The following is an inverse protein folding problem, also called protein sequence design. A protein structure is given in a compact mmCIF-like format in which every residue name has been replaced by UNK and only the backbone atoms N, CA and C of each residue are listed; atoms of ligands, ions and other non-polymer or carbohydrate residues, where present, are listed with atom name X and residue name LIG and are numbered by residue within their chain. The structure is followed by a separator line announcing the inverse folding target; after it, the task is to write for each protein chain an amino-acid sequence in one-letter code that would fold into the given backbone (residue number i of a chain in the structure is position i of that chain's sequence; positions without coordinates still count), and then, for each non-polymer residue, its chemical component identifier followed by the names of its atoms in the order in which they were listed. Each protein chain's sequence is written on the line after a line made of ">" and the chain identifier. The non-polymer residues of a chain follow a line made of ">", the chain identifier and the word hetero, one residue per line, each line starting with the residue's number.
data_IF_199588593532
#
_entry.id   IF_199588593532
#
_cell.length_a   1.000
_cell.length_b   1.000
_cell.length_c   1.000
_cell.angle_alpha   90.00
_cell.angle_beta   90.00
_cell.angle_gamma   90.00
#
_symmetry.space_group_name_H-M   'P 1'
#
loop_
_entity.id
_entity.type
_entity.pdbx_description
1 polymer ?
#
# COMPACT_ATOMS: atom_id res chain seq x y z
N UNK A 1 -38.67 -5.24 -17.38
CA UNK A 1 -39.26 -5.90 -19.18
C UNK A 1 -38.00 -4.53 -19.17
N UNK A 2 -36.86 -4.91 -19.96
CA UNK A 2 -35.95 -5.95 -20.42
C UNK A 2 -35.19 -6.58 -20.36
N UNK A 3 -34.82 -7.79 -20.25
CA UNK A 3 -33.56 -8.59 -20.36
C UNK A 3 -33.13 -8.18 -21.99
N UNK A 4 -31.67 -8.27 -22.19
CA UNK A 4 -31.15 -8.74 -23.13
C UNK A 4 -29.63 -9.42 -23.06
N UNK A 5 -28.47 -9.85 -23.25
CA UNK A 5 -27.43 -10.43 -23.01
C UNK A 5 -26.83 -10.92 -24.57
N UNK A 6 -25.41 -10.88 -24.62
CA UNK A 6 -24.74 -11.19 -25.73
C UNK A 6 -24.63 -10.63 -26.90
N UNK A 7 -23.42 -10.57 -27.40
CA UNK A 7 -22.16 -11.12 -27.80
C UNK A 7 -20.59 -10.49 -27.26
N UNK A 8 -19.72 -11.29 -27.20
CA UNK A 8 -18.37 -11.39 -26.68
C UNK A 8 -17.58 -11.16 -28.17
N UNK A 9 -17.13 -10.35 -28.71
CA UNK A 9 -16.10 -10.09 -29.49
C UNK A 9 -14.69 -9.88 -28.82
N UNK A 10 -13.55 -10.72 -28.95
CA UNK A 10 -12.52 -10.65 -28.41
C UNK A 10 -11.30 -9.41 -28.13
N UNK A 11 -10.89 -9.40 -27.32
CA UNK A 11 -9.53 -9.29 -27.06
C UNK A 11 -8.60 -7.98 -26.84
N UNK A 12 -9.41 -7.11 -26.07
CA UNK A 12 -8.96 -5.78 -26.01
C UNK A 12 -8.54 -5.43 -24.57
N UNK A 13 -7.66 -5.05 -24.52
CA UNK A 13 -7.30 -4.11 -23.08
C UNK A 13 -8.01 -3.19 -22.91
N UNK A 14 -8.37 -2.56 -21.47
CA UNK A 14 -9.44 -2.10 -20.70
C UNK A 14 -8.64 -1.05 -20.56
N UNK A 15 -9.21 0.03 -22.36
CA UNK A 15 -9.01 0.94 -22.25
C UNK A 15 -9.85 1.90 -21.29
N UNK A 16 -9.08 2.89 -20.84
CA UNK A 16 -10.13 4.43 -19.88
C UNK A 16 -10.57 4.82 -20.89
N UNK A 17 -11.43 4.88 -21.49
CA UNK A 17 -11.99 6.37 -22.54
C UNK A 17 -13.61 6.30 -21.87
N UNK A 18 -13.77 7.26 -20.67
CA UNK A 18 -14.81 7.94 -20.06
C UNK A 18 -14.63 8.86 -19.18
N UNK A 19 -14.45 10.14 -19.33
CA UNK A 19 -14.15 11.20 -18.57
C UNK A 19 -14.06 11.78 -18.73
N UNK A 20 -13.97 12.53 -20.63
CA UNK A 20 -13.93 13.60 -21.05
C UNK A 20 -15.11 14.55 -21.03
N UNK A 21 -15.92 14.30 -20.72
CA UNK A 21 -17.54 14.84 -21.41
C UNK A 21 -18.23 15.89 -20.09
N UNK A 22 -17.81 15.63 -18.85
CA UNK A 22 -17.65 16.31 -17.47
C UNK A 22 -17.52 17.42 -17.18
N UNK A 23 -16.58 17.05 -17.25
CA UNK A 23 -14.96 18.12 -16.70
C UNK A 23 -15.16 19.56 -17.43
N UNK A 24 -15.58 19.89 -18.71
CA UNK A 24 -15.43 20.89 -19.25
C UNK A 24 -16.41 22.15 -18.68
N UNK A 25 -17.99 21.46 -17.58
CA UNK A 25 -18.29 22.22 -17.23
C UNK A 25 -17.86 22.75 -15.63
N UNK A 26 -17.15 21.98 -14.77
CA UNK A 26 -16.96 22.56 -13.95
C UNK A 26 -15.61 23.40 -13.82
N UNK A 27 -15.13 23.12 -15.00
CA UNK A 27 -13.93 24.57 -14.91
C UNK A 27 -14.36 25.84 -16.00
N UNK A 28 -15.55 25.49 -16.64
CA UNK A 28 -15.75 26.81 -17.36
C UNK A 28 -16.96 28.11 -16.87
N UNK A 29 -17.34 27.20 -15.04
CA UNK A 29 -18.25 28.37 -13.97
C UNK A 29 -17.54 29.39 -13.63
N UNK A 30 -16.10 29.74 -13.82
CA UNK A 30 -15.40 30.73 -13.39
C UNK A 30 -15.52 32.11 -14.06
N UNK A 31 -16.48 31.98 -15.20
CA UNK A 31 -16.40 33.11 -16.74
C UNK A 31 -17.33 33.51 -17.39
N UNK A 32 -18.53 34.14 -16.64
CA UNK A 32 -19.66 35.18 -17.33
C UNK A 32 -19.94 36.12 -16.03
N UNK A 33 -20.18 37.06 -16.28
CA UNK A 33 -20.77 38.00 -15.84
C UNK A 33 -20.24 39.35 -15.87
N UNK A 34 -20.02 40.47 -16.98
CA UNK A 34 -19.91 41.91 -16.57
C UNK A 34 -21.34 42.60 -15.85
N UNK A 35 -20.49 43.51 -14.84
CA UNK A 35 -21.53 44.57 -14.74
C UNK A 35 -22.35 44.97 -13.10
N UNK A 36 -22.49 46.54 -13.10
CA UNK A 36 -21.94 47.10 -11.62
C UNK A 36 -23.19 46.72 -10.58
N UNK A 37 -22.58 47.12 -9.14
CA UNK A 37 -23.33 47.76 -7.88
C UNK A 37 -22.27 46.76 -6.60
N UNK A 38 -22.07 48.09 -5.74
CA UNK A 38 -21.28 47.41 -4.59
C UNK A 38 -22.34 46.92 -3.45
N UNK A 39 -21.58 46.00 -2.78
CA UNK A 39 -21.86 45.61 -1.74
C UNK A 39 -20.82 44.72 -0.94
N UNK A 40 -20.36 45.20 0.16
CA UNK A 40 -19.24 44.65 0.91
C UNK A 40 -19.70 43.43 1.90
N UNK A 41 -19.96 42.11 0.91
CA UNK A 41 -20.21 40.92 2.15
C UNK A 41 -18.60 40.43 1.91
N UNK A 42 -18.16 40.29 3.10
CA UNK A 42 -16.67 39.73 3.69
C UNK A 42 -16.67 38.35 2.86
N UNK A 43 -16.23 37.80 1.84
CA UNK A 43 -16.04 36.39 1.23
C UNK A 43 -15.20 35.68 2.32
N UNK A 44 -15.58 34.41 2.44
CA UNK A 44 -14.77 33.36 3.58
C UNK A 44 -13.46 33.37 3.20
N UNK A 45 -12.84 33.28 4.54
CA UNK A 45 -11.58 33.48 4.47
C UNK A 45 -10.69 32.54 3.23
N UNK A 46 -9.44 33.06 2.77
CA UNK A 46 -8.80 32.28 1.71
C UNK A 46 -7.55 31.52 2.22
N UNK A 47 -7.92 30.72 3.27
CA UNK A 47 -6.70 30.39 3.62
C UNK A 47 -6.47 28.70 3.42
N UNK A 48 -7.77 27.88 2.78
CA UNK A 48 -7.83 26.67 2.40
C UNK A 48 -7.36 26.24 1.12
N UNK A 49 -6.66 27.71 0.17
CA UNK A 49 -6.87 27.51 -0.94
C UNK A 49 -5.24 26.88 -2.04
N UNK A 50 -4.08 26.92 -1.17
CA UNK A 50 -3.20 26.61 -1.41
C UNK A 50 -2.24 25.45 -0.77
N UNK A 51 -3.24 24.46 -0.29
CA UNK A 51 -2.00 23.45 0.04
C UNK A 51 -2.07 22.13 -0.83
N UNK A 52 -0.56 21.75 -1.11
CA UNK A 52 -0.67 20.74 -1.94
C UNK A 52 -1.25 19.17 -0.91
N UNK A 53 -1.72 18.49 -1.33
CA UNK A 53 -2.25 17.29 -0.48
C UNK A 53 -1.94 16.35 -1.37
N UNK A 54 -1.53 15.06 -0.84
CA UNK A 54 -1.28 13.44 -1.58
C UNK A 54 -2.45 12.44 -0.82
N UNK A 55 -3.80 12.58 -1.92
CA UNK A 55 -3.67 11.15 -2.02
C UNK A 55 -3.61 9.95 -1.98
N UNK A 56 -3.82 9.07 -0.48
CA UNK A 56 -3.77 7.98 -0.85
C UNK A 56 -4.43 6.96 -0.70
N UNK A 57 -4.36 6.09 -1.29
CA UNK A 57 -5.70 4.66 -1.31
C UNK A 57 -4.56 3.55 -1.42
N UNK A 58 -5.55 2.57 -0.86
CA UNK A 58 -5.87 1.18 -0.65
C UNK A 58 -6.73 0.21 -1.35
N UNK A 59 -6.22 -0.97 -1.65
CA UNK A 59 -7.58 -1.89 -2.06
C UNK A 59 -8.71 -2.13 -1.19
N UNK A 60 -8.20 -1.81 0.12
CA UNK A 60 -9.57 -2.39 1.24
C UNK A 60 -9.79 -1.17 2.20
N UNK A 61 -9.40 -0.02 2.01
CA UNK A 61 -9.46 0.87 2.83
C UNK A 61 -8.46 1.23 4.11
N UNK A 62 -8.36 0.44 4.08
CA UNK A 62 -6.89 0.62 5.96
C UNK A 62 -5.79 0.39 5.10
N UNK A 63 -4.85 0.11 6.00
CA UNK A 63 -3.45 0.06 5.66
C UNK A 63 -2.77 -1.46 4.65
N UNK A 64 -2.26 -1.15 4.06
CA UNK A 64 -1.66 -1.98 2.86
C UNK A 64 -0.84 -1.64 2.50
N UNK A 65 0.31 -2.58 1.35
CA UNK A 65 1.79 -2.54 1.72
C UNK A 65 1.73 -1.95 -0.09
N UNK A 66 1.34 -1.83 -1.09
CA UNK A 66 0.63 -0.87 -2.33
C UNK A 66 -0.17 -0.44 -2.38
N UNK A 67 0.16 0.90 -2.06
CA UNK A 67 -0.35 2.11 -2.27
C UNK A 67 -0.47 2.83 -3.85
N UNK A 68 -1.94 3.34 -3.96
CA UNK A 68 -1.64 4.31 -5.37
C UNK A 68 -2.08 5.57 -4.48
N UNK A 69 -1.51 6.51 -5.45
CA UNK A 69 -1.48 8.04 -5.03
C UNK A 69 -1.95 9.10 -5.88
N UNK A 70 -2.55 10.08 -5.46
CA UNK A 70 -3.00 11.24 -6.37
C UNK A 70 -2.31 12.45 -5.91
N UNK A 71 -1.84 13.57 -6.48
CA UNK A 71 -1.87 15.01 -5.94
C UNK A 71 -2.97 15.68 -5.99
N UNK A 72 -4.06 16.01 -5.01
CA UNK A 72 -4.42 17.54 -5.05
C UNK A 72 -3.81 19.00 -4.54
N UNK A 73 -4.16 19.31 -5.71
CA UNK A 73 -4.29 20.75 -5.70
C UNK A 73 -4.86 21.93 -6.82
N UNK A 74 -4.90 23.20 -6.25
CA UNK A 74 -5.84 24.07 -6.83
C UNK A 74 -7.44 23.26 -7.23
N UNK A 75 -7.60 22.23 -6.20
CA UNK A 75 -9.29 21.45 -6.72
C UNK A 75 -9.28 20.29 -7.41
N UNK A 76 -8.38 20.57 -7.74
CA UNK A 76 -8.15 18.96 -8.81
C UNK A 76 -7.15 18.03 -8.56
N UNK A 77 -7.43 16.81 -8.20
CA UNK A 77 -6.79 14.96 -8.17
C UNK A 77 -5.92 15.32 -9.21
N UNK A 78 -4.50 14.60 -9.42
CA UNK A 78 -3.69 14.43 -10.34
C UNK A 78 -3.29 13.08 -10.35
N UNK A 79 -3.59 11.98 -11.06
CA UNK A 79 -3.21 10.56 -10.87
C UNK A 79 -2.86 10.08 -12.26
N UNK A 80 -1.59 9.12 -12.07
CA UNK A 80 -1.04 8.64 -13.27
C UNK A 80 -1.33 7.50 -13.22
N UNK A 81 -1.23 6.51 -14.89
CA UNK A 81 -1.95 5.33 -14.82
C UNK A 81 -1.04 4.88 -16.38
N UNK A 82 -1.29 3.52 -16.58
CA UNK A 82 -0.90 3.25 -17.83
C UNK A 82 -1.57 3.10 -18.81
N UNK A 83 -1.09 2.51 -19.64
CA UNK A 83 -1.76 3.08 -21.12
C UNK A 83 -0.87 2.58 -22.23
N UNK A 84 -1.22 1.78 -23.67
CA UNK A 84 -0.64 1.84 -24.70
C UNK A 84 -0.59 3.24 -25.40
N UNK A 85 -0.45 4.42 -24.89
CA UNK A 85 -0.87 5.00 -25.66
C UNK A 85 0.76 5.95 -25.64
N UNK A 86 1.46 7.36 -26.36
CA UNK A 86 2.31 8.00 -26.45
C UNK A 86 1.83 9.10 -25.21
N UNK A 87 0.78 9.56 -25.51
CA UNK A 87 0.22 10.38 -25.19
C UNK A 87 0.67 10.25 -23.13
N UNK A 88 0.07 11.33 -22.50
CA UNK A 88 -0.01 11.80 -21.05
C UNK A 88 -0.41 10.60 -20.36
N UNK A 89 0.10 9.67 -19.24
CA UNK A 89 -0.65 9.00 -18.49
C UNK A 89 -1.40 9.76 -17.20
N UNK A 90 -1.44 11.19 -17.79
CA UNK A 90 -1.79 11.63 -16.73
C UNK A 90 -3.21 12.27 -16.51
N UNK A 91 -3.89 11.63 -15.60
CA UNK A 91 -5.71 12.41 -15.86
C UNK A 91 -5.83 13.48 -14.79
N UNK A 92 -6.87 14.27 -14.81
CA UNK A 92 -7.32 15.08 -13.54
C UNK A 92 -8.57 14.27 -13.40
N UNK A 93 -9.06 14.00 -12.19
CA UNK A 93 -10.32 13.38 -11.74
C UNK A 93 -10.84 14.39 -10.13
N UNK A 94 -11.64 14.20 -9.79
CA UNK A 94 -12.50 14.56 -8.80
C UNK A 94 -11.84 14.14 -7.40
N UNK A 95 -10.96 15.11 -6.36
CA UNK A 95 -10.56 14.45 -5.12
C UNK A 95 -11.16 13.83 -4.42
N UNK A 96 -10.16 12.79 -3.81
CA UNK A 96 -10.45 11.63 -2.78
C UNK A 96 -11.93 10.70 -3.55
N UNK A 97 -11.89 10.81 -4.80
CA UNK A 97 -12.84 9.67 -5.28
C UNK A 97 -12.35 8.64 -6.07
N UNK A 98 -12.52 7.67 -5.97
CA UNK A 98 -11.37 6.85 -6.79
C UNK A 98 -11.90 6.71 -8.25
N UNK A 99 -11.57 5.82 -9.25
CA UNK A 99 -11.77 5.64 -10.87
C UNK A 99 -13.40 4.63 -10.07
N UNK A 100 -14.29 4.63 -10.33
CA UNK A 100 -15.58 3.71 -10.09
C UNK A 100 -14.97 2.45 -11.08
N UNK A 101 -14.87 1.26 -10.50
CA UNK A 101 -14.83 -0.05 -10.04
C UNK A 101 -13.56 -0.29 -10.17
N UNK A 102 -13.13 0.39 -9.50
CA UNK A 102 -11.44 0.21 -9.56
C UNK A 102 -10.71 -0.23 -8.53
N UNK A 103 -11.82 -1.12 -7.33
CA UNK A 103 -11.39 -1.67 -6.41
C UNK A 103 -10.60 -0.55 -4.73
N UNK A 104 -10.27 0.39 -5.79
CA UNK A 104 -9.33 1.82 -4.81
C UNK A 104 -10.27 2.05 -3.60
N UNK A 105 -9.60 2.55 -2.52
CA UNK A 105 -10.90 2.85 -1.37
C UNK A 105 -9.64 4.30 -0.75
N UNK A 106 -9.84 5.30 -0.61
CA UNK A 106 -9.16 6.14 0.03
C UNK A 106 -8.88 6.11 1.40
N UNK A 107 -7.31 5.38 1.90
CA UNK A 107 -6.66 5.40 3.07
C UNK A 107 -6.57 6.48 3.82
N UNK A 108 -6.19 8.04 2.89
CA UNK A 108 -5.70 8.82 3.62
C UNK A 108 -5.64 10.32 2.53
N UNK A 109 -5.69 11.23 3.34
CA UNK A 109 -4.99 12.18 2.64
C UNK A 109 -3.72 13.03 3.55
N UNK A 110 -2.78 13.24 3.22
CA UNK A 110 -1.53 13.89 3.45
C UNK A 110 -1.22 15.40 3.16
N UNK A 111 -1.01 15.68 4.15
CA UNK A 111 -0.37 17.52 3.70
C UNK A 111 0.89 17.38 3.73
N UNK A 112 1.37 17.57 2.31
CA UNK A 112 2.65 17.91 1.69
C UNK A 112 3.69 19.02 1.72
N UNK A 113 2.63 20.20 1.36
CA UNK A 113 3.07 21.34 1.99
C UNK A 113 2.13 22.29 1.17
N UNK A 114 2.54 23.34 0.96
CA UNK A 114 1.98 24.86 0.63
C UNK A 114 2.64 25.48 -0.67
N UNK A 115 1.78 26.32 -1.60
CA UNK A 115 1.76 26.84 -3.06
C UNK A 115 2.67 28.26 -2.46
N UNK A 116 3.47 28.82 -2.44
CA UNK A 116 4.51 29.75 -2.88
C UNK A 116 4.06 30.38 -3.97
N UNK A 117 3.61 29.92 -5.07
CA UNK A 117 3.41 30.68 -6.57
C UNK A 117 1.89 30.75 -7.12
N UNK A 118 2.01 31.80 -8.14
CA UNK A 118 0.71 31.99 -8.39
C UNK A 118 -0.37 31.00 -9.47
N UNK A 119 -1.50 30.88 -8.93
CA UNK A 119 -1.86 29.37 -9.83
C UNK A 119 -1.22 29.51 -11.42
N UNK A 120 -1.75 30.71 -11.78
CA UNK A 120 -1.15 30.25 -13.65
C UNK A 120 0.11 29.98 -13.87
N UNK A 121 0.93 29.91 -12.17
CA UNK A 121 2.24 29.27 -12.80
C UNK A 121 2.53 27.90 -12.03
N UNK A 122 1.41 27.65 -10.82
CA UNK A 122 1.19 26.19 -10.75
C UNK A 122 0.72 25.52 -11.52
N UNK A 123 -0.02 26.13 -12.67
CA UNK A 123 -0.68 25.09 -13.70
C UNK A 123 -0.08 25.03 -15.12
N UNK A 124 0.69 25.73 -15.38
CA UNK A 124 1.74 25.91 -16.25
C UNK A 124 3.13 24.14 -16.04
N UNK A 125 3.60 24.69 -14.47
CA UNK A 125 4.29 23.41 -14.14
C UNK A 125 3.50 21.99 -14.24
N UNK A 126 2.40 22.19 -13.54
CA UNK A 126 1.41 20.77 -13.75
C UNK A 126 1.49 20.41 -15.28
N UNK A 127 0.96 21.31 -16.54
CA UNK A 127 1.17 21.00 -17.76
C UNK A 127 2.05 20.86 -18.49
N UNK A 128 3.02 21.03 -17.87
CA UNK A 128 4.83 21.07 -18.57
C UNK A 128 5.27 19.44 -17.88
N UNK A 129 5.24 19.40 -16.53
CA UNK A 129 5.13 17.57 -16.05
C UNK A 129 4.54 17.08 -16.67
N UNK A 130 2.74 16.89 -16.74
CA UNK A 130 2.23 15.60 -17.42
C UNK A 130 2.42 15.38 -18.38
N UNK A 131 3.09 16.47 -19.55
CA UNK A 131 3.35 15.85 -20.58
C UNK A 131 4.92 15.27 -20.76
N UNK A 132 5.49 14.88 -19.86
CA UNK A 132 7.10 13.71 -19.85
C UNK A 132 6.61 12.78 -19.11
N UNK A 133 5.05 12.13 -18.57
CA UNK A 133 4.84 11.16 -18.19
C UNK A 133 3.59 10.60 -19.54
N UNK A 134 4.25 9.56 -20.40
CA UNK A 134 3.40 8.83 -21.25
C UNK A 134 2.70 8.09 -20.24
N UNK A 135 1.59 7.17 -21.16
CA UNK A 135 1.22 6.13 -20.59
C UNK A 135 1.69 4.74 -20.88
N UNK A 136 2.21 4.96 -21.78
CA UNK A 136 2.93 4.15 -22.04
C UNK A 136 4.62 3.64 -21.45
N UNK A 137 4.89 4.43 -20.82
CA UNK A 137 6.23 4.41 -20.23
C UNK A 137 5.56 4.09 -18.44
N UNK A 138 4.47 3.91 -17.92
CA UNK A 138 4.33 3.28 -16.56
C UNK A 138 4.34 1.80 -16.41
N UNK A 139 5.02 1.67 -15.32
CA UNK A 139 5.54 0.44 -14.12
C UNK A 139 5.53 0.72 -13.07
N UNK A 140 5.13 -0.31 -13.04
CA UNK A 140 4.07 -0.81 -11.58
C UNK A 140 5.53 -0.97 -10.67
N UNK A 141 6.54 -1.39 -10.88
CA UNK A 141 8.02 -0.80 -10.08
C UNK A 141 8.48 0.31 -9.82
N UNK A 142 8.65 0.33 -11.27
CA UNK A 142 10.28 1.60 -11.61
C UNK A 142 9.79 2.85 -11.90
N UNK A 143 8.16 2.39 -12.15
CA UNK A 143 7.64 4.28 -13.13
C UNK A 143 5.95 4.08 -12.42
N UNK A 144 5.74 4.32 -11.69
CA UNK A 144 4.46 3.90 -11.06
C UNK A 144 3.62 5.58 -10.47
N UNK A 145 2.30 5.46 -10.27
CA UNK A 145 1.65 6.66 -10.14
C UNK A 145 2.66 7.38 -8.62
N UNK A 146 3.37 6.39 -7.86
CA UNK A 146 3.42 7.13 -6.33
C UNK A 146 5.21 8.20 -7.09
N UNK A 147 5.34 7.65 -7.96
CA UNK A 147 6.66 8.44 -8.64
C UNK A 147 6.37 9.71 -9.34
N UNK A 148 5.12 9.75 -9.80
CA UNK A 148 4.57 11.05 -10.73
C UNK A 148 3.98 11.98 -9.25
N UNK A 149 3.53 11.19 -8.56
CA UNK A 149 3.26 11.82 -7.18
C UNK A 149 4.37 12.58 -6.38
N UNK A 150 5.19 11.84 -6.34
CA UNK A 150 6.65 12.45 -5.96
C UNK A 150 7.13 13.39 -6.69
N UNK A 151 7.40 13.64 -7.98
CA UNK A 151 7.95 14.19 -8.97
C UNK A 151 6.79 15.11 -8.79
N UNK A 152 5.41 15.26 -8.54
CA UNK A 152 4.88 16.37 -8.69
C UNK A 152 5.07 17.58 -7.54
N UNK A 153 4.51 16.53 -6.52
CA UNK A 153 5.10 16.99 -4.90
C UNK A 153 6.10 17.99 -4.95
N UNK A 154 7.60 17.10 -5.10
CA UNK A 154 8.87 18.10 -5.41
C UNK A 154 8.41 19.40 -6.36
N UNK A 155 8.18 19.46 -7.53
CA UNK A 155 7.73 20.22 -8.90
C UNK A 155 6.73 21.83 -8.23
N UNK A 156 5.89 21.09 -7.36
CA UNK A 156 5.11 22.23 -6.98
C UNK A 156 5.48 22.72 -5.39
N UNK A 157 5.81 22.43 -4.39
CA UNK A 157 6.18 22.58 -3.16
C UNK A 157 7.81 22.58 -2.41
N UNK A 158 8.38 21.43 -3.43
CA UNK A 158 9.79 21.45 -2.91
C UNK A 158 9.80 20.18 -2.04
N UNK A 159 8.58 19.48 -1.48
CA UNK A 159 8.74 18.16 -0.73
C UNK A 159 8.08 17.35 -1.26
N UNK A 160 8.60 15.96 -1.13
CA UNK A 160 8.56 14.51 -1.16
C UNK A 160 7.47 13.98 -1.02
N UNK A 161 6.84 12.64 -0.91
CA UNK A 161 5.79 12.40 -0.60
C UNK A 161 6.81 11.36 0.41
N UNK A 162 5.96 11.34 1.59
CA UNK A 162 6.53 9.78 2.27
C UNK A 162 6.31 8.63 1.59
N UNK A 163 7.78 8.06 1.99
CA UNK A 163 8.39 7.06 1.51
C UNK A 163 7.87 5.98 1.73
N UNK A 164 6.80 5.87 2.72
CA UNK A 164 5.94 4.79 3.38
C UNK A 164 4.87 4.71 1.96
N UNK A 165 4.16 5.19 1.45
CA UNK A 165 3.55 5.56 0.14
C UNK A 165 4.23 4.60 -0.98
N UNK A 166 5.69 4.82 -1.18
CA UNK A 166 6.06 4.08 -2.72
C UNK A 166 7.31 3.26 -2.22
N UNK A 167 7.30 2.47 -0.78
CA UNK A 167 7.77 1.19 -0.33
C UNK A 167 8.35 0.09 -1.60
N UNK A 168 7.22 0.19 -2.30
CA UNK A 168 7.55 -0.99 -3.01
C UNK A 168 8.55 -0.89 -4.51
N UNK A 169 8.73 0.85 -4.61
CA UNK A 169 10.20 0.96 -5.61
C UNK A 169 11.45 1.21 -5.14
N UNK A 170 11.85 0.14 -5.79
CA UNK A 170 13.65 -0.06 -5.93
C UNK A 170 13.89 -1.34 -5.09
N UNK A 171 12.52 -2.15 -4.71
CA UNK A 171 12.44 -3.36 -4.39
C UNK A 171 12.72 -4.52 -5.38
N UNK A 172 13.83 -4.97 -6.06
CA UNK A 172 13.63 -5.79 -7.26
C UNK A 172 12.72 -6.55 -7.82
N UNK A 173 12.68 -7.48 -8.73
CA UNK A 173 11.79 -8.38 -9.87
C UNK A 173 10.68 -8.78 -9.08
N UNK A 174 10.94 -9.16 -7.58
CA UNK A 174 10.01 -10.02 -6.70
C UNK A 174 8.38 -9.44 -7.02
N UNK A 175 7.81 -8.06 -7.10
CA UNK A 175 6.55 -7.88 -6.73
C UNK A 175 5.32 -8.48 -7.94
N UNK A 176 5.57 -9.67 -9.11
CA UNK A 176 5.16 -9.46 -10.15
C UNK A 176 4.19 -10.66 -9.70
N UNK A 177 4.15 -11.43 -8.41
CA UNK A 177 3.44 -12.28 -7.83
C UNK A 177 2.06 -11.82 -7.22
N UNK A 178 2.80 -11.00 -6.81
CA UNK A 178 1.00 -10.04 -6.53
C UNK A 178 -0.39 -9.39 -6.97
N UNK A 179 0.31 -9.50 -8.23
CA UNK A 179 -0.87 -8.57 -8.99
C UNK A 179 -0.91 -9.62 -10.16
N UNK A 180 -1.41 -10.93 -9.84
CA UNK A 180 -1.72 -11.89 -10.57
C UNK A 180 -1.59 -11.78 -12.66
N UNK A 181 -1.03 -12.67 -13.17
CA UNK A 181 -1.55 -13.13 -14.30
C UNK A 181 -2.51 -13.91 -14.29
N UNK A 182 -3.18 -13.34 -15.47
CA UNK A 182 -4.91 -13.68 -15.51
C UNK A 182 -4.44 -15.33 -15.57
N UNK A 183 -4.83 -16.71 -15.39
CA UNK A 183 -5.15 -17.79 -15.16
C UNK A 183 -5.78 -18.19 -16.80
N UNK A 184 -5.48 -18.88 -17.44
CA UNK A 184 -5.92 -19.63 -18.37
C UNK A 184 -7.14 -20.06 -17.93
N UNK A 185 -8.49 -19.84 -18.60
CA UNK A 185 -9.54 -20.39 -18.29
C UNK A 185 -9.61 -21.96 -18.80
N UNK A 186 -10.32 -22.74 -17.84
CA UNK A 186 -10.82 -24.30 -17.69
C UNK A 186 -12.48 -24.05 -17.83
N UNK A 187 -12.78 -25.32 -18.49
CA UNK A 187 -14.19 -25.08 -18.96
C UNK A 187 -15.32 -25.34 -18.03
N UNK A 188 -16.66 -24.66 -18.07
CA UNK A 188 -17.59 -25.08 -17.51
C UNK A 188 -18.35 -26.22 -18.01
N UNK A 189 -18.84 -26.70 -17.30
CA UNK A 189 -20.27 -28.18 -16.72
C UNK A 189 -20.67 -28.62 -16.00
N UNK A 190 -22.57 -28.93 -15.59
CA UNK A 190 -23.49 -27.80 -14.84
C UNK A 190 -23.72 -28.34 -13.79
N UNK A 191 -24.64 -27.51 -13.23
CA UNK A 191 -25.59 -27.23 -12.54
C UNK A 191 -26.42 -28.57 -11.25
N UNK A 192 -27.02 -27.46 -10.26
CA UNK A 192 -27.94 -27.24 -9.52
C UNK A 192 -28.11 -28.42 -8.28
N UNK A 193 -28.39 -27.93 -7.18
CA UNK A 193 -29.76 -27.65 -6.09
C UNK A 193 -29.53 -26.88 -5.57
N UNK A 194 -31.12 -26.38 -5.19
CA UNK A 194 -31.55 -25.11 -4.05
C UNK A 194 -31.81 -25.32 -2.66
N UNK A 195 -31.63 -24.18 -2.14
CA UNK A 195 -31.98 -24.30 -0.60
C UNK A 195 -31.40 -22.82 -0.20
N UNK A 196 -32.86 -21.98 0.39
CA UNK A 196 -33.14 -20.80 0.93
C UNK A 196 -32.36 -20.52 2.27
N UNK A 197 -31.67 -19.83 2.78
CA UNK A 197 -31.59 -19.05 4.33
C UNK A 197 -30.85 -17.52 4.16
N UNK A 198 -32.20 -16.53 4.88
CA UNK A 198 -31.90 -14.95 4.42
C UNK A 198 -31.42 -14.48 5.72
N UNK A 199 -30.68 -13.41 5.64
CA UNK A 199 -29.44 -12.45 6.13
C UNK A 199 -29.66 -12.81 8.12
N UNK A 200 -28.47 -13.73 8.13
CA UNK A 200 -27.84 -13.38 9.33
C UNK A 200 -27.19 -12.17 9.70
N UNK A 201 -27.53 -10.99 10.70
CA UNK A 201 -26.68 -10.30 11.15
C UNK A 201 -25.26 -10.29 11.21
N UNK A 202 -24.58 -9.48 11.62
CA UNK A 202 -22.92 -9.62 11.73
C UNK A 202 -22.58 -9.59 13.52
N UNK A 203 -22.67 -11.10 13.39
CA UNK A 203 -22.31 -11.33 15.03
C UNK A 203 -20.54 -11.45 15.27
N UNK A 204 -20.17 -10.67 16.05
CA UNK A 204 -18.54 -10.68 16.04
C UNK A 204 -18.54 -12.08 16.91
N UNK A 205 -17.90 -12.83 15.90
CA UNK A 205 -17.49 -14.17 15.94
C UNK A 205 -16.24 -14.07 16.77
N UNK A 206 -16.50 -14.43 18.09
CA UNK A 206 -15.42 -14.88 19.01
C UNK A 206 -14.49 -16.17 18.02
N UNK A 207 -13.14 -16.03 17.78
CA UNK A 207 -12.57 -16.73 17.00
C UNK A 207 -11.93 -17.53 18.16
N UNK A 208 -11.95 -18.79 18.18
CA UNK A 208 -10.94 -19.62 19.23
C UNK A 208 -9.67 -19.63 18.43
N UNK A 209 -8.49 -19.04 19.68
CA UNK A 209 -7.38 -18.84 19.75
C UNK A 209 -6.92 -20.41 19.76
N UNK A 210 -6.33 -21.13 19.54
CA UNK A 210 -5.25 -22.34 19.16
C UNK A 210 -5.26 -22.49 20.57
N UNK A 211 -5.38 -23.93 21.24
CA UNK A 211 -4.72 -24.06 22.27
C UNK A 211 -3.66 -23.64 23.27
N UNK A 212 -3.24 -23.21 22.42
CA UNK A 212 -1.62 -22.68 22.95
C UNK A 212 -1.22 -20.89 22.62
N UNK A 213 -2.22 -20.42 22.18
CA UNK A 213 -2.02 -18.97 22.59
C UNK A 213 -1.33 -18.57 20.94
N UNK A 214 -1.58 -19.47 19.85
CA UNK A 214 -1.28 -19.06 18.29
C UNK A 214 -2.07 -17.73 18.26
N UNK A 215 -1.56 -16.89 17.16
CA UNK A 215 -2.09 -15.69 16.96
C UNK A 215 -2.28 -16.17 15.18
N UNK A 216 -1.78 -17.16 14.48
CA UNK A 216 -1.43 -16.77 13.21
C UNK A 216 -3.07 -16.45 12.93
N UNK A 217 -4.24 -17.15 12.86
CA UNK A 217 -5.42 -16.91 12.35
C UNK A 217 -6.35 -15.49 12.21
N UNK A 218 -5.32 -14.72 12.97
CA UNK A 218 -6.02 -13.44 13.66
C UNK A 218 -4.65 -12.35 12.30
N UNK A 219 -3.86 -13.27 11.74
CA UNK A 219 -3.25 -12.28 10.87
C UNK A 219 -4.43 -12.26 9.61
N UNK A 220 -4.02 -11.10 9.52
CA UNK A 220 -4.88 -10.32 7.54
C UNK A 220 -3.91 -10.57 6.47
N UNK A 221 -3.51 -11.83 6.21
CA UNK A 221 -2.94 -12.18 4.61
C UNK A 221 -3.10 -11.86 4.10
N UNK A 222 -4.59 -11.08 3.59
CA UNK A 222 -4.84 -10.59 2.76
C UNK A 222 -3.79 -8.96 2.49
N UNK A 223 -3.09 -8.34 3.84
CA UNK A 223 -2.59 -7.17 3.79
C UNK A 223 -1.60 -7.41 4.14
N UNK A 224 -1.22 -8.14 4.20
CA UNK A 224 0.41 -8.83 4.70
C UNK A 224 1.73 -7.99 3.95
N UNK A 225 2.56 -7.77 4.10
CA UNK A 225 3.31 -8.02 2.96
C UNK A 225 4.72 -8.35 3.80
N UNK A 226 6.24 -8.41 2.68
CA UNK A 226 7.36 -8.55 2.88
C UNK A 226 8.23 -7.55 1.53
N UNK A 227 9.16 -6.74 2.57
CA UNK A 227 9.89 -5.92 1.48
C UNK A 227 11.13 -6.78 1.92
N UNK A 228 11.68 -7.00 0.65
CA UNK A 228 13.39 -6.78 0.02
C UNK A 228 13.34 -8.54 0.20
N UNK A 229 12.35 -8.96 -0.32
CA UNK A 229 11.97 -10.29 -0.34
C UNK A 229 12.51 -10.68 -1.70
N UNK A 230 13.13 -11.94 -1.90
CA UNK A 230 13.14 -12.55 -3.51
C UNK A 230 12.06 -13.45 -3.53
N UNK A 231 11.42 -12.91 -4.77
CA UNK A 231 10.10 -13.76 -5.35
C UNK A 231 8.97 -13.48 -4.10
N UNK A 232 8.08 -14.32 -3.80
CA UNK A 232 6.86 -13.78 -3.43
C UNK A 232 7.12 -14.55 -2.02
N UNK A 233 7.21 -13.61 -1.34
CA UNK A 233 7.86 -13.16 0.26
C UNK A 233 6.59 -13.48 1.13
N UNK A 234 5.64 -13.37 0.41
CA UNK A 234 4.04 -13.32 1.36
C UNK A 234 3.47 -15.09 1.15
N UNK A 235 3.84 -15.68 0.23
CA UNK A 235 3.55 -17.21 -0.04
C UNK A 235 4.69 -17.95 0.37
N UNK A 236 5.80 -17.83 0.25
CA UNK A 236 6.83 -18.39 1.51
C UNK A 236 6.36 -18.06 2.76
N UNK A 237 6.40 -16.64 3.18
CA UNK A 237 6.16 -16.64 4.70
C UNK A 237 4.81 -17.40 5.12
N UNK A 238 3.42 -17.86 4.41
CA UNK A 238 2.26 -18.69 4.72
C UNK A 238 2.41 -19.87 4.71
N UNK A 239 3.56 -19.93 3.83
CA UNK A 239 3.54 -22.21 3.27
C UNK A 239 5.24 -22.65 3.98
N UNK A 240 5.24 -21.76 5.16
CA UNK A 240 6.53 -21.94 6.13
C UNK A 240 7.68 -22.44 5.19
N UNK A 241 7.84 -21.89 4.15
CA UNK A 241 8.98 -21.60 2.78
C UNK A 241 9.70 -20.43 3.27
N UNK A 242 11.06 -20.79 2.78
CA UNK A 242 12.12 -19.83 3.34
C UNK A 242 11.73 -18.77 2.56
N UNK A 243 12.01 -17.56 3.18
CA UNK A 243 11.84 -16.19 2.73
C UNK A 243 13.25 -15.51 2.87
N UNK A 244 14.09 -14.96 1.76
CA UNK A 244 15.26 -14.58 1.40
C UNK A 244 15.52 -13.34 1.33
N UNK A 245 16.18 -12.77 1.51
CA UNK A 245 16.46 -11.06 1.34
C UNK A 245 16.98 -11.16 0.36
N UNK A 246 16.94 -10.17 -0.87
CA UNK A 246 17.62 -9.94 -2.03
C UNK A 246 19.26 -9.65 -1.86
N UNK A 247 19.91 -10.25 -2.75
CA UNK A 247 21.48 -10.33 -2.90
C UNK A 247 22.09 -8.84 -2.87
N UNK A 248 21.27 -7.97 -4.12
CA UNK A 248 21.83 -6.83 -4.74
C UNK A 248 21.65 -5.85 -3.49
N UNK A 249 20.96 -5.85 -2.45
CA UNK A 249 20.71 -4.88 -1.38
C UNK A 249 21.47 -5.12 -0.06
N UNK A 250 20.85 -4.76 0.77
CA UNK A 250 21.19 -4.86 2.65
C UNK A 250 20.65 -6.11 3.00
N UNK A 251 21.46 -6.94 3.98
CA UNK A 251 20.83 -8.00 4.18
C UNK A 251 19.75 -8.22 5.24
N UNK A 252 18.42 -7.61 4.84
CA UNK A 252 17.30 -6.90 5.20
C UNK A 252 16.13 -8.17 4.77
N UNK A 253 15.05 -8.00 5.76
CA UNK A 253 13.77 -8.17 5.52
C UNK A 253 12.75 -7.48 6.59
N UNK A 254 11.80 -7.05 5.35
CA UNK A 254 10.86 -6.20 6.78
C UNK A 254 9.09 -6.81 5.93
N UNK A 255 9.12 -6.88 7.64
CA UNK A 255 7.55 -8.17 6.98
C UNK A 255 6.61 -7.11 7.96
N UNK A 256 5.71 -6.41 7.20
CA UNK A 256 4.62 -5.75 7.62
C UNK A 256 2.96 -6.56 7.66
N UNK A 257 2.52 -6.76 9.09
CA UNK A 257 1.67 -7.75 10.16
C UNK A 257 0.46 -7.10 10.31
N UNK A 258 -0.44 -6.85 9.11
CA UNK A 258 -1.78 -6.69 10.08
C UNK A 258 -2.23 -7.71 10.93
N UNK A 259 -3.14 -7.03 11.50
CA UNK A 259 -3.63 -8.16 12.59
C UNK A 259 -5.51 -7.95 12.38
N UNK A 260 -6.16 -8.77 11.74
CA UNK A 260 -7.73 -8.78 11.70
C UNK A 260 -8.60 -8.26 12.72
N UNK A 261 -8.25 -8.32 14.30
CA UNK A 261 -8.79 -7.66 15.56
C UNK A 261 -7.04 -7.16 16.33
N UNK A 262 -7.74 -5.71 17.21
CA UNK A 262 -6.57 -5.48 17.82
C UNK A 262 -6.34 -6.55 18.95
N UNK A 263 -4.88 -7.30 19.00
CA UNK A 263 -4.48 -8.47 19.82
C UNK A 263 -3.28 -7.97 20.92
N UNK A 264 -3.42 -8.82 22.16
CA UNK A 264 -2.13 -8.68 22.91
C UNK A 264 -0.99 -9.71 22.42
N UNK A 265 -0.12 -9.23 21.85
CA UNK A 265 1.12 -10.33 21.55
C UNK A 265 2.31 -9.98 22.67
N UNK A 266 2.36 -11.45 23.30
CA UNK A 266 3.44 -11.84 24.39
C UNK A 266 4.70 -11.96 24.25
N UNK A 267 4.49 -13.00 22.56
CA UNK A 267 6.28 -13.64 21.93
C UNK A 267 6.17 -13.73 20.99
N UNK A 268 7.58 -13.72 20.01
CA UNK A 268 7.41 -13.93 18.59
C UNK A 268 8.13 -15.41 18.84
N UNK A 269 7.63 -16.23 17.80
CA UNK A 269 8.71 -17.48 17.40
C UNK A 269 9.06 -17.47 15.70
N UNK A 270 10.53 -17.27 15.71
CA UNK A 270 11.35 -17.18 14.37
C UNK A 270 12.17 -18.25 14.11
N UNK A 271 11.69 -18.76 12.98
CA UNK A 271 12.50 -19.66 12.27
C UNK A 271 13.52 -19.49 11.39
N UNK A 272 14.58 -20.24 11.31
CA UNK A 272 15.39 -19.46 10.57
C UNK A 272 16.81 -21.10 10.15
N UNK A 273 18.18 -20.58 9.09
CA UNK A 273 19.03 -21.23 9.48
C UNK A 273 20.01 -20.56 9.81
N UNK A 274 21.10 -21.68 10.40
CA UNK A 274 22.37 -21.50 11.21
C UNK A 274 23.29 -20.29 9.97
N UNK A 275 23.13 -20.20 8.87
CA UNK A 275 24.10 -18.94 7.97
C UNK A 275 23.93 -18.00 8.09
N UNK A 276 22.31 -17.79 7.82
CA UNK A 276 21.05 -16.78 7.47
C UNK A 276 20.57 -16.07 8.64
N UNK A 277 20.57 -16.22 10.01
CA UNK A 277 20.13 -16.11 10.85
C UNK A 277 20.38 -14.71 11.15
N UNK A 278 19.05 -13.85 11.55
CA UNK A 278 19.45 -11.90 11.59
C UNK A 278 20.08 -12.12 13.14
N UNK A 279 21.04 -10.81 12.68
CA UNK A 279 21.72 -10.40 14.22
C UNK A 279 20.72 -9.69 14.93
N UNK A 280 19.90 -8.91 14.25
CA UNK A 280 18.88 -8.19 15.33
C UNK A 280 17.95 -8.36 14.51
N UNK A 281 16.64 -7.68 15.33
CA UNK A 281 14.84 -7.76 15.40
C UNK A 281 14.56 -6.70 15.82
N UNK A 282 14.00 -5.45 14.88
CA UNK A 282 13.14 -4.29 15.29
C UNK A 282 12.17 -4.70 15.33
N UNK A 283 11.49 -4.11 16.40
CA UNK A 283 9.62 -4.48 16.51
C UNK A 283 9.10 -3.13 16.68
N UNK A 284 8.02 -2.66 15.53
CA UNK A 284 6.80 -1.65 15.51
C UNK A 284 5.52 -1.76 15.62
N UNK A 285 5.26 -1.75 17.22
CA UNK A 285 3.39 -1.75 17.61
C UNK A 285 2.96 -0.74 16.34
N UNK A 286 2.29 -0.98 15.76
CA UNK A 286 1.32 -0.03 15.14
C UNK A 286 1.69 1.01 14.30
N UNK A 287 3.31 0.58 14.27
CA UNK A 287 3.60 2.22 13.09
C UNK A 287 3.42 1.45 11.37
N UNK A 288 2.65 2.23 10.66
CA UNK A 288 1.95 1.42 9.58
C UNK A 288 2.87 2.32 8.60
N UNK A 289 3.56 3.25 8.56
CA UNK A 289 4.14 4.27 7.70
C UNK A 289 5.70 4.68 7.99
N UNK A 290 6.39 2.99 8.10
CA UNK A 290 7.61 2.94 7.87
C UNK A 290 8.03 2.26 6.72
N UNK A 291 9.10 2.83 5.92
CA UNK A 291 10.20 1.87 5.14
C UNK A 291 11.01 0.94 5.58
N UNK A 292 11.81 0.54 4.32
CA UNK A 292 13.32 -0.07 4.96
C UNK A 292 14.08 0.98 5.62
N UNK A 293 14.46 2.04 4.84
CA UNK A 293 15.47 2.90 6.14
C UNK A 293 14.76 3.37 7.40
N UNK A 294 13.43 3.74 7.38
CA UNK A 294 13.04 3.69 8.84
C UNK A 294 13.63 2.75 9.80
N UNK A 295 12.82 1.58 9.19
CA UNK A 295 12.85 0.17 9.95
C UNK A 295 14.27 0.13 10.28
N UNK A 296 15.19 -0.04 9.29
CA UNK A 296 16.89 -0.36 9.57
C UNK A 296 17.54 0.81 10.74
N UNK A 297 17.01 1.67 10.69
CA UNK A 297 17.42 2.85 11.87
C UNK A 297 16.93 3.91 12.43
N UNK A 298 16.43 4.63 10.94
CA UNK A 298 15.84 5.71 10.88
C UNK A 298 14.40 6.63 11.74
N UNK A 299 13.88 5.18 12.28
CA UNK A 299 12.84 4.90 13.42
C UNK A 299 13.16 4.44 14.64
N UNK A 300 13.02 4.76 16.10
CA UNK A 300 13.18 3.86 16.98
C UNK A 300 12.09 3.12 17.77
N UNK A 301 12.66 1.52 17.17
CA UNK A 301 11.74 0.76 17.33
C UNK A 301 10.89 0.54 18.95
N UNK A 302 9.85 0.05 19.07
CA UNK A 302 9.28 -0.25 20.41
C UNK A 302 9.59 -1.10 21.01
N UNK A 303 10.35 -2.62 20.30
CA UNK A 303 11.13 -2.98 20.68
C UNK A 303 12.72 -3.91 20.11
N UNK A 304 13.65 -3.38 20.81
CA UNK A 304 15.25 -3.90 19.84
C UNK A 304 15.53 -5.39 20.21
N UNK A 305 16.17 -6.18 19.78
CA UNK A 305 16.55 -7.30 20.55
C UNK A 305 17.49 -7.64 19.22
N UNK A 306 18.70 -7.57 19.91
CA UNK A 306 20.23 -7.77 19.47
C UNK A 306 20.90 -9.01 19.89
N UNK A 307 20.45 -9.45 20.88
CA UNK A 307 20.74 -10.42 22.25
C UNK A 307 19.88 -12.24 21.34
N UNK A 308 19.86 -12.14 20.30
CA UNK A 308 18.69 -13.37 20.10
C UNK A 308 19.82 -15.29 20.42
N UNK A 309 18.62 -15.54 21.31
CA UNK A 309 18.96 -16.79 22.00
C UNK A 309 18.37 -17.93 20.61
N UNK A 310 19.05 -18.10 19.49
CA UNK A 310 18.86 -19.06 18.71
C UNK A 310 18.67 -20.61 19.20
N UNK A 311 17.88 -21.53 19.17
CA UNK A 311 17.99 -23.07 19.76
C UNK A 311 18.30 -23.82 18.29
N UNK A 312 19.11 -24.71 18.37
CA UNK A 312 19.15 -25.62 17.25
C UNK A 312 18.28 -26.39 17.42
N UNK A 313 17.67 -27.03 16.16
CA UNK A 313 17.20 -28.97 16.05
C UNK A 313 17.17 -29.33 14.92
N UNK A 314 17.11 -30.44 15.07
CA UNK A 314 17.34 -31.55 14.18
C UNK A 314 17.15 -31.23 12.73
N UNK A 315 18.41 -31.29 11.82
CA UNK A 315 18.45 -30.63 10.19
C UNK A 315 18.67 -29.09 10.31
N UNK A 316 19.65 -28.71 11.16
CA UNK A 316 20.00 -27.27 10.84
C UNK A 316 19.25 -26.02 10.87
N UNK A 317 18.17 -26.27 10.91
CA UNK A 317 17.43 -25.33 11.61
C UNK A 317 17.40 -24.75 13.07
N UNK A 318 17.29 -23.37 13.05
CA UNK A 318 17.46 -22.47 14.36
C UNK A 318 15.61 -21.89 14.80
N UNK A 319 15.96 -21.91 15.55
CA UNK A 319 14.53 -21.41 16.20
C UNK A 319 14.63 -20.33 17.33
N UNK A 320 13.97 -19.45 17.43
CA UNK A 320 14.18 -18.53 18.32
C UNK A 320 13.22 -17.97 19.36
N UNK A 321 12.76 -17.76 20.74
CA UNK A 321 11.29 -17.07 21.23
C UNK A 321 11.74 -15.47 21.44
N UNK A 322 11.25 -14.68 21.28
CA UNK A 322 11.37 -13.00 21.57
C UNK A 322 10.16 -12.86 22.37
N UNK A 323 10.68 -12.84 23.60
CA UNK A 323 9.22 -12.09 24.84
C UNK A 323 9.32 -10.60 24.55
N UNK A 324 7.83 -10.10 24.33
CA UNK A 324 7.49 -8.96 23.96
C UNK A 324 7.22 -8.60 25.75
N UNK A 325 7.63 -6.93 25.60
CA UNK A 325 7.19 -6.02 26.93
C UNK A 325 5.80 -5.81 26.41
N UNK A 326 4.81 -6.96 27.39
CA UNK A 326 3.38 -6.47 27.22
C UNK A 326 2.68 -5.53 27.57
N UNK A 327 3.32 -4.15 28.17
CA UNK A 327 3.09 -3.19 27.98
C UNK A 327 2.92 -2.20 27.07
N UNK A 328 3.68 -2.90 25.83
CA UNK A 328 3.92 -2.08 24.66
C UNK A 328 3.12 -2.34 23.88
N UNK A 329 2.42 -4.06 23.77
CA UNK A 329 1.94 -4.63 22.80
C UNK A 329 0.40 -5.27 23.60
N UNK A 330 -0.33 -4.28 24.28
CA UNK A 330 -1.65 -4.93 24.57
C UNK A 330 -2.79 -4.67 23.66
N UNK A 331 -2.40 -4.07 22.73
CA UNK A 331 -3.39 -3.29 21.23
C UNK A 331 -3.18 -3.08 20.03
N UNK A 332 -2.46 -4.29 19.67
CA UNK A 332 -1.50 -4.19 18.75
C UNK A 332 -2.52 -5.09 17.50
N UNK A 333 -3.10 -3.50 16.49
CA UNK A 333 -3.59 -3.89 15.00
C UNK A 333 -2.96 -4.18 14.26
N UNK A 334 -1.31 -3.87 14.25
CA UNK A 334 -0.57 -4.02 12.83
C UNK A 334 1.04 -4.28 13.67
N UNK A 335 1.92 -5.28 12.94
CA UNK A 335 3.05 -5.00 13.21
C UNK A 335 4.21 -5.40 12.45
N UNK A 336 5.13 -4.09 12.64
CA UNK A 336 6.40 -4.10 11.67
C UNK A 336 7.37 -5.31 12.47
N UNK A 337 7.78 -6.16 11.53
CA UNK A 337 9.26 -6.85 11.74
C UNK A 337 9.99 -6.58 11.21
N UNK A 338 11.52 -5.91 11.80
CA UNK A 338 12.13 -5.78 10.70
C UNK A 338 13.42 -6.85 10.91
N UNK A 339 14.13 -7.23 10.05
CA UNK A 339 15.32 -9.00 10.49
C UNK A 339 16.42 -7.76 9.68
N UNK A 340 17.67 -7.72 11.04
CA UNK A 340 18.82 -7.30 10.01
C UNK A 340 19.58 -8.51 10.57
N UNK A 341 20.25 -9.08 8.81
CA UNK A 341 21.45 -10.20 8.90
C UNK A 341 22.88 -9.33 9.03
N UNK A 342 23.83 -10.22 8.86
CA UNK A 342 25.11 -9.58 8.66
C UNK A 342 25.45 -8.83 7.22
N UNK A 343 26.36 -7.82 7.69
CA UNK A 343 26.34 -6.47 6.50
C UNK A 343 27.30 -6.97 5.34
N UNK A 344 27.92 -8.23 4.40
CA UNK A 344 27.66 -8.48 3.65
C UNK A 344 27.63 -9.76 3.35
N UNK A 345 25.99 -9.92 3.65
CA UNK A 345 25.39 -11.41 3.69
C UNK A 345 23.62 -11.32 2.82
N UNK A 346 23.15 -12.46 3.24
CA UNK A 346 21.35 -12.52 3.27
C UNK A 346 20.78 -13.19 4.46
N UNK A 347 19.88 -12.70 4.64
CA UNK A 347 18.92 -12.60 5.78
C UNK A 347 17.60 -13.88 5.18
N UNK A 348 17.81 -14.73 5.57
CA UNK A 348 16.60 -15.81 5.79
C UNK A 348 15.37 -15.90 6.93
N UNK A 349 14.06 -16.27 6.97
CA UNK A 349 13.07 -16.04 7.42
C UNK A 349 12.31 -17.23 6.72
N UNK A 350 12.01 -18.42 7.94
CA UNK A 350 11.50 -19.87 7.19
C UNK A 350 9.86 -19.47 7.86
N UNK A 351 10.03 -19.18 9.04
CA UNK A 351 8.43 -18.60 9.85
C UNK A 351 8.51 -18.04 11.03
N UNK A 352 7.64 -17.47 10.75
CA UNK A 352 7.01 -16.33 11.84
C UNK A 352 6.10 -16.59 12.68
N UNK A 353 5.55 -17.24 13.73
CA UNK A 353 4.42 -17.37 14.88
C UNK A 353 4.67 -16.20 16.28
N UNK A 354 3.12 -15.82 16.21
CA UNK A 354 2.52 -14.89 17.01
C UNK A 354 1.99 -15.63 18.19
N UNK A 355 2.38 -15.21 19.48
CA UNK A 355 1.85 -16.09 20.44
C UNK A 355 1.48 -14.90 21.61
N UNK A 356 -0.26 -14.77 21.93
CA UNK A 356 -0.48 -13.89 23.07
C UNK A 356 -1.90 -14.52 22.91
N UNK A 357 -3.05 -12.98 23.29
CA UNK A 357 -4.15 -13.53 23.43
C UNK A 357 -5.15 -12.54 22.40
N UNK A 358 -6.14 -12.17 22.13
CA UNK A 358 -7.11 -11.71 21.69
C UNK A 358 -8.10 -10.66 23.03
#
# INVERSE_FOLDING_TARGET
>A
ILAQAFQLESGRSMCFRGCCGDFRRFVAMGNSGSDESGESRSSPSVTAANKVLLNVYSPTGAQHVAYHSGVEVLGAEYVYGGSDTSYSGVSAQIPRVPPAGSGWVLYQSVEIGSLERPRDEVLRAINELKATWPGSAYDLVSNNCNHFSDAMCQRLCGQRIPSWVNRLAGVGDSLRGVFGTPAPAAPSGPAKADGAGGPAAAGLVSRSIGADGDLSSEVDWSSVGVLNAVGDGVEALRSDRMVLSDEDTDAELLFLVPFAAPVKLRALRVETDEQRAPVSIRLFANKRDLDMNDAGGGVAPTQLVEDIKWVSSEGGALSATIELNFLKFQTLGFLAVHFAGPEDGVVAIRGVRFFGKN
#
